data_IF_773953742541
#
_entry.id   IF_773953742541
#
_cell.length_a   1.000
_cell.length_b   1.000
_cell.length_c   1.000
_cell.angle_alpha   90.00
_cell.angle_beta   90.00
_cell.angle_gamma   90.00
#
_symmetry.space_group_name_H-M   'P 1'
#
loop_
_entity.id
_entity.type
_entity.pdbx_description
1 polymer ?
#
# COMPACT_ATOMS: atom_id res chain seq x y z
N UNK A 1 -6.76 1.59 31.47
CA UNK A 1 -6.88 1.74 29.91
C UNK A 1 -6.22 0.66 29.17
N UNK A 2 -6.90 0.24 29.26
CA UNK A 2 -5.96 -1.56 28.28
C UNK A 2 -6.49 -2.19 27.11
N UNK A 3 -8.07 -1.69 27.13
CA UNK A 3 -8.77 -2.32 26.13
C UNK A 3 -8.09 -2.16 24.96
N UNK A 4 -6.64 -1.62 24.43
CA UNK A 4 -6.49 -1.67 22.90
C UNK A 4 -5.57 -2.73 22.80
N UNK A 5 -5.14 -3.57 23.81
CA UNK A 5 -4.67 -4.53 23.93
C UNK A 5 -4.30 -5.47 22.75
N UNK A 6 -5.16 -5.80 21.90
CA UNK A 6 -6.15 -7.38 21.58
C UNK A 6 -4.63 -6.82 19.92
N UNK A 7 -4.28 -5.53 19.71
CA UNK A 7 -3.94 -5.26 18.48
C UNK A 7 -2.64 -4.72 19.11
N UNK A 8 -0.99 -5.19 18.48
CA UNK A 8 -0.14 -4.41 18.78
C UNK A 8 -0.12 -3.36 17.93
N UNK A 9 -0.41 -2.48 18.61
CA UNK A 9 -1.36 -0.30 18.61
C UNK A 9 0.44 -0.47 18.55
N UNK A 10 1.04 0.14 17.23
CA UNK A 10 2.13 0.96 17.01
C UNK A 10 1.88 2.16 16.36
N UNK A 11 2.53 3.15 16.41
CA UNK A 11 2.47 4.49 15.72
C UNK A 11 2.53 4.10 13.99
N UNK A 12 3.43 3.67 13.85
CA UNK A 12 3.12 2.50 12.20
C UNK A 12 2.23 2.13 11.82
N UNK A 13 1.51 0.96 12.48
CA UNK A 13 0.56 0.45 12.43
C UNK A 13 -0.93 1.22 12.75
N UNK A 14 -0.98 2.25 13.08
CA UNK A 14 -2.41 3.18 13.40
C UNK A 14 -2.33 4.19 12.06
N UNK A 15 -0.81 4.41 11.41
CA UNK A 15 -0.57 5.24 10.15
C UNK A 15 -1.50 4.37 9.08
N UNK A 16 -0.68 3.07 9.46
CA UNK A 16 -1.16 2.16 8.37
C UNK A 16 -2.49 1.73 7.89
N UNK A 17 -3.53 1.23 8.88
CA UNK A 17 -4.97 1.15 8.98
C UNK A 17 -5.51 2.33 8.90
N UNK A 18 -5.31 3.73 8.95
CA UNK A 18 -5.89 5.16 8.79
C UNK A 18 -5.66 5.47 7.63
N UNK A 19 -4.33 4.69 6.88
CA UNK A 19 -4.67 5.29 5.51
C UNK A 19 -5.37 3.84 4.55
N UNK A 20 -5.50 3.05 4.95
CA UNK A 20 -6.06 1.87 4.51
C UNK A 20 -8.18 2.54 4.55
N UNK A 21 -8.47 2.73 5.82
CA UNK A 21 -9.59 2.92 6.14
C UNK A 21 -10.30 4.79 4.87
N UNK A 22 -9.06 5.22 5.18
CA UNK A 22 -9.33 6.38 4.18
C UNK A 22 -9.50 6.17 2.46
N UNK A 23 -8.63 5.43 2.11
CA UNK A 23 -8.69 4.84 0.81
C UNK A 23 -9.84 4.14 0.53
N UNK A 24 -10.36 3.27 1.73
CA UNK A 24 -11.46 2.47 1.12
C UNK A 24 -12.94 3.64 1.47
N UNK A 25 -12.79 4.70 2.18
CA UNK A 25 -13.75 5.35 2.55
C UNK A 25 -13.91 6.08 1.23
N UNK A 26 -13.00 6.57 0.59
CA UNK A 26 -12.64 7.59 -0.58
C UNK A 26 -13.06 6.76 -2.08
N UNK A 27 -12.82 5.70 -1.88
CA UNK A 27 -13.74 4.65 -3.33
C UNK A 27 -15.03 4.36 -3.32
N UNK A 28 -15.54 4.30 -1.54
CA UNK A 28 -16.87 4.04 -1.28
C UNK A 28 -17.65 5.41 -1.81
N UNK A 29 -16.94 6.61 -0.97
CA UNK A 29 -17.57 7.89 -2.10
C UNK A 29 -17.39 8.45 -3.31
N UNK A 30 -16.62 7.48 -4.19
CA UNK A 30 -16.30 7.85 -5.31
C UNK A 30 -17.52 6.87 -6.56
N UNK A 31 -17.81 5.92 -5.58
CA UNK A 31 -18.73 4.57 -6.49
C UNK A 31 -20.16 4.92 -6.42
N UNK A 32 -20.12 5.86 -5.08
CA UNK A 32 -21.47 6.36 -4.74
C UNK A 32 -21.54 7.91 -5.48
N UNK A 33 -20.81 8.45 -5.84
CA UNK A 33 -20.70 10.11 -6.89
C UNK A 33 -20.58 9.25 -8.51
N UNK A 34 -19.85 8.52 -8.67
CA UNK A 34 -20.02 8.39 -10.25
C UNK A 34 -20.04 6.31 -10.20
N UNK A 35 -20.98 6.55 -10.66
CA UNK A 35 -21.40 5.21 -11.39
C UNK A 35 -20.58 3.93 -12.13
N UNK A 36 -20.19 2.86 -11.73
CA UNK A 36 -19.15 1.94 -12.41
C UNK A 36 -19.10 2.32 -13.55
N UNK A 37 -18.66 2.52 -14.46
CA UNK A 37 -18.45 1.98 -16.00
C UNK A 37 -17.57 0.75 -16.06
N UNK A 38 -18.05 -0.49 -16.20
CA UNK A 38 -17.23 -1.14 -16.23
C UNK A 38 -16.11 -1.04 -17.91
N UNK A 39 -14.40 -1.35 -17.26
CA UNK A 39 -13.73 -1.07 -18.29
C UNK A 39 -13.06 -2.49 -18.64
N UNK A 40 -13.38 -3.09 -19.61
CA UNK A 40 -12.72 -4.23 -20.78
C UNK A 40 -11.04 -4.03 -20.74
N UNK A 41 -10.45 -4.70 -19.43
CA UNK A 41 -8.51 -4.37 -19.06
C UNK A 41 -7.87 -4.95 -20.44
N UNK A 42 -6.81 -5.29 -20.07
CA UNK A 42 -5.88 -6.27 -20.88
C UNK A 42 -5.99 -7.50 -20.55
N UNK A 43 -6.21 -7.73 -19.35
CA UNK A 43 -7.21 -9.25 -19.03
C UNK A 43 -8.22 -9.97 -19.69
N UNK A 44 -9.08 -9.14 -20.31
CA UNK A 44 -10.66 -9.30 -20.84
C UNK A 44 -11.40 -9.34 -19.94
N UNK A 45 -11.17 -8.95 -18.59
CA UNK A 45 -12.41 -9.38 -17.44
C UNK A 45 -12.52 -7.79 -17.02
N UNK A 46 -13.93 -7.84 -16.98
CA UNK A 46 -14.39 -6.08 -16.81
C UNK A 46 -13.67 -6.17 -15.30
N UNK A 47 -12.97 -5.25 -15.02
CA UNK A 47 -12.74 -4.83 -13.72
C UNK A 47 -13.06 -3.38 -13.21
N UNK A 48 -13.90 -3.43 -12.37
CA UNK A 48 -13.99 -2.20 -11.81
C UNK A 48 -12.79 -0.91 -11.30
N UNK A 49 -13.32 0.07 -10.53
CA UNK A 49 -12.23 1.20 -10.05
C UNK A 49 -12.03 0.14 -8.82
N UNK A 50 -12.58 -0.28 -7.89
CA UNK A 50 -12.41 -1.02 -6.31
C UNK A 50 -11.56 -1.97 -6.67
N UNK A 51 -12.14 -2.80 -7.64
CA UNK A 51 -10.45 -4.21 -8.39
C UNK A 51 -9.73 -3.50 -8.15
N UNK A 52 -9.43 -2.69 -9.19
CA UNK A 52 -8.18 -2.07 -9.56
C UNK A 52 -7.20 -1.62 -8.03
N UNK A 53 -7.71 -0.92 -7.31
CA UNK A 53 -7.14 -0.92 -5.59
C UNK A 53 -7.09 -1.98 -5.25
N UNK A 54 -8.14 -2.90 -5.19
CA UNK A 54 -7.53 -4.84 -4.71
C UNK A 54 -6.34 -5.05 -5.08
N UNK A 55 -6.28 -5.49 -6.48
CA UNK A 55 -5.07 -5.83 -6.78
C UNK A 55 -3.83 -4.73 -6.72
N UNK A 56 -3.89 -3.73 -7.16
CA UNK A 56 -2.27 -3.14 -6.01
C UNK A 56 -2.53 -3.46 -4.85
N UNK A 57 -3.36 -3.30 -4.33
CA UNK A 57 -2.64 -3.70 -2.33
C UNK A 57 -1.93 -5.08 -2.56
N UNK A 58 -2.78 -6.55 -3.09
CA UNK A 58 -2.08 -7.44 -3.24
C UNK A 58 -0.87 -7.86 -3.99
N UNK A 59 -0.68 -6.69 -5.15
CA UNK A 59 0.44 -6.66 -5.13
C UNK A 59 1.43 -5.92 -4.41
N UNK A 60 1.08 -4.75 -3.93
CA UNK A 60 2.13 -4.30 -2.87
C UNK A 60 2.53 -4.99 -1.69
N UNK A 61 1.49 -6.09 -1.53
CA UNK A 61 2.21 -6.87 0.20
C UNK A 61 2.68 -8.07 -1.06
N UNK A 62 2.67 -8.71 -2.04
CA UNK A 62 3.46 -9.74 -2.31
C UNK A 62 4.79 -9.33 -2.96
N UNK A 63 4.91 -7.67 -3.16
CA UNK A 63 6.25 -7.03 -3.58
C UNK A 63 7.16 -7.38 -1.95
N UNK A 64 6.12 -6.82 -0.74
CA UNK A 64 6.81 -6.14 0.11
C UNK A 64 7.53 -7.90 1.01
N UNK A 65 6.73 -8.78 0.53
CA UNK A 65 7.11 -10.27 0.95
C UNK A 65 8.00 -10.88 0.39
N UNK A 66 8.29 -10.29 -1.19
CA UNK A 66 9.02 -11.20 -1.95
C UNK A 66 10.73 -10.15 -1.51
N UNK A 67 10.27 -9.11 -1.42
CA UNK A 67 11.40 -8.36 -0.83
C UNK A 67 11.93 -8.62 0.49
N UNK A 68 11.30 -8.86 1.33
CA UNK A 68 12.00 -9.31 2.50
C UNK A 68 12.55 -10.95 2.72
N UNK A 69 11.89 -11.65 1.77
CA UNK A 69 12.13 -13.15 2.09
C UNK A 69 13.51 -13.15 0.80
N UNK A 70 13.91 -12.87 -0.63
CA UNK A 70 15.01 -12.67 -1.34
C UNK A 70 15.97 -11.78 -0.82
N UNK A 71 15.70 -10.33 -0.49
CA UNK A 71 17.06 -8.78 -0.60
C UNK A 71 17.04 -8.99 1.15
N UNK A 72 15.95 -8.50 1.74
CA UNK A 72 16.32 -8.56 3.46
C UNK A 72 15.75 -7.34 4.05
N UNK A 73 16.03 -6.65 4.96
CA UNK A 73 15.58 -5.66 5.44
C UNK A 73 16.68 -4.35 5.98
N UNK A 74 18.04 -4.60 5.18
CA UNK A 74 19.37 -4.35 5.45
C UNK A 74 19.15 -2.47 5.60
N UNK A 75 19.69 -2.06 6.70
CA UNK A 75 19.36 -0.41 6.57
C UNK A 75 20.53 0.00 5.51
N UNK A 76 19.90 0.92 4.72
CA UNK A 76 20.51 1.55 3.21
C UNK A 76 21.39 2.71 3.81
N UNK A 77 20.82 3.39 4.73
CA UNK A 77 21.12 4.86 4.98
C UNK A 77 20.95 5.75 6.09
N UNK A 78 22.09 5.92 7.51
CA UNK A 78 21.33 6.80 8.62
C UNK A 78 21.32 8.40 8.15
N UNK A 79 20.10 9.03 8.40
CA UNK A 79 20.32 10.01 8.04
C UNK A 79 20.62 10.94 9.24
N UNK A 80 21.03 11.91 9.73
CA UNK A 80 21.74 12.48 10.99
C UNK A 80 20.39 13.19 11.53
N UNK A 81 19.61 12.88 11.71
CA UNK A 81 17.85 13.32 12.40
C UNK A 81 17.64 12.62 13.50
N UNK A 82 17.95 13.31 14.69
CA UNK A 82 17.53 12.75 15.84
C UNK A 82 18.85 11.99 16.46
N UNK A 83 18.85 12.16 17.93
CA UNK A 83 20.10 12.43 18.34
C UNK A 83 20.78 10.59 18.19
N UNK A 84 19.77 9.83 17.53
CA UNK A 84 20.33 8.39 17.03
C UNK A 84 20.22 8.23 15.96
N UNK A 85 19.80 9.03 15.14
CA UNK A 85 20.07 9.06 13.54
C UNK A 85 19.12 8.09 13.17
N UNK A 86 17.83 8.63 11.69
CA UNK A 86 17.33 7.71 11.34
C UNK A 86 17.86 6.63 10.18
N UNK A 87 17.20 5.57 10.81
CA UNK A 87 17.35 4.32 9.77
C UNK A 87 16.68 4.02 8.32
N UNK A 88 17.18 4.18 7.19
CA UNK A 88 16.54 4.23 6.06
C UNK A 88 16.54 2.74 5.79
N UNK A 89 15.76 2.00 5.59
CA UNK A 89 15.54 0.36 5.27
C UNK A 89 15.29 0.12 3.93
N UNK A 90 16.29 -0.72 3.31
CA UNK A 90 15.79 -1.02 2.14
C UNK A 90 14.32 -1.00 1.57
N UNK A 91 13.75 -1.46 2.81
CA UNK A 91 12.00 -1.58 2.49
C UNK A 91 11.35 -0.21 1.55
N UNK A 92 11.88 0.87 1.79
CA UNK A 92 11.91 1.73 0.75
C UNK A 92 11.78 1.77 0.03
N UNK A 93 12.61 0.77 -0.99
CA UNK A 93 12.69 0.67 -2.49
C UNK A 93 11.57 -0.40 -2.48
N UNK A 94 11.16 -1.43 -2.26
CA UNK A 94 10.01 -1.74 -1.93
C UNK A 94 8.71 -1.30 -2.16
N UNK A 95 8.53 -0.24 -1.27
CA UNK A 95 7.85 1.02 -1.48
C UNK A 95 7.73 1.49 -2.65
N UNK A 96 8.73 1.96 -3.51
CA UNK A 96 8.94 2.67 -4.39
C UNK A 96 8.45 2.23 -5.59
N UNK A 97 9.42 0.56 -5.87
CA UNK A 97 8.00 -0.45 -6.59
C UNK A 97 7.13 -0.58 -6.28
N UNK A 98 6.24 -0.39 -5.62
CA UNK A 98 4.81 -1.20 -5.07
C UNK A 98 4.47 -0.02 -5.83
N UNK A 99 4.81 1.13 -4.89
CA UNK A 99 3.82 2.54 -5.94
C UNK A 99 3.85 2.73 -7.45
N UNK A 100 5.10 2.33 -8.04
CA UNK A 100 5.27 2.71 -9.45
C UNK A 100 4.52 1.36 -10.07
N UNK A 101 4.53 0.08 -9.41
CA UNK A 101 3.53 -0.83 -10.01
C UNK A 101 1.80 -0.58 -9.92
N UNK A 102 1.98 0.27 -8.94
CA UNK A 102 0.20 0.59 -8.94
C UNK A 102 -0.17 1.07 -9.66
N UNK A 103 0.87 2.66 -10.05
CA UNK A 103 0.73 3.24 -11.29
C UNK A 103 0.19 3.35 -12.38
N UNK A 104 1.15 2.16 -12.46
CA UNK A 104 1.08 1.15 -13.63
C UNK A 104 -0.17 0.47 -14.27
N UNK A 105 -0.97 0.08 -13.04
CA UNK A 105 -2.32 -0.80 -12.97
C UNK A 105 -3.01 -0.02 -13.47
N UNK A 106 -3.17 1.01 -12.67
CA UNK A 106 -3.75 2.55 -12.77
C UNK A 106 -4.10 3.17 -14.22
N UNK A 107 -2.96 3.46 -14.77
CA UNK A 107 -2.75 3.74 -16.07
C UNK A 107 -3.13 2.62 -17.59
N UNK A 108 -2.72 1.62 -17.46
CA UNK A 108 -2.43 0.40 -18.25
C UNK A 108 -3.96 0.00 -18.61
N UNK A 109 -5.04 0.24 -18.18
CA UNK A 109 -6.80 -0.37 -18.12
C UNK A 109 -7.51 0.79 -17.58
#
# INVERSE_FOLDING_TARGET
MDSIAWMAWTLPTAIFFAALACTLAVMTLLAARYPEAERVGVLRIPTTRGDRLFISLILAAVIHLAWIGLVGTDTIATLPLGEEGFEVSSLWLATAISLASAVAIFRTV
#
